data_IF_882351996666
#
_entry.id   IF_882351996666
#
_cell.length_a   1.000
_cell.length_b   1.000
_cell.length_c   1.000
_cell.angle_alpha   90.00
_cell.angle_beta   90.00
_cell.angle_gamma   90.00
#
_symmetry.space_group_name_H-M   'P 1'
#
loop_
_entity.id
_entity.type
_entity.pdbx_description
1 polymer ?
#
# COMPACT_ATOMS: atom_id res chain seq x y z
N UNK A 1 -35.93 -6.61 -5.16
CA UNK A 1 -35.23 -6.92 -5.84
C UNK A 1 -34.02 -6.08 -6.87
N UNK A 2 -32.89 -5.26 -7.33
CA UNK A 2 -32.90 -5.08 -8.33
C UNK A 2 -32.18 -6.22 -9.31
N UNK A 3 -32.50 -5.85 -10.23
CA UNK A 3 -32.32 -7.11 -11.25
C UNK A 3 -31.36 -7.10 -11.38
N UNK A 4 -30.90 -8.70 -11.46
CA UNK A 4 -29.29 -9.48 -11.47
C UNK A 4 -28.97 -8.81 -13.05
N UNK A 5 -28.51 -7.84 -13.13
CA UNK A 5 -27.93 -7.32 -14.85
C UNK A 5 -27.12 -8.11 -15.45
N UNK A 6 -27.08 -9.93 -15.22
CA UNK A 6 -25.92 -10.20 -15.84
C UNK A 6 -25.96 -11.39 -16.88
N UNK A 7 -27.23 -11.25 -17.54
CA UNK A 7 -27.41 -11.53 -18.94
C UNK A 7 -26.44 -11.21 -20.11
N UNK A 8 -25.69 -11.98 -20.35
CA UNK A 8 -24.66 -11.74 -21.81
C UNK A 8 -23.49 -11.46 -21.36
N UNK A 9 -23.07 -11.10 -20.11
CA UNK A 9 -21.41 -11.17 -19.37
C UNK A 9 -20.75 -12.00 -19.71
N UNK A 10 -19.29 -11.57 -20.32
CA UNK A 10 -18.11 -12.50 -20.65
C UNK A 10 -17.34 -11.89 -20.17
N UNK A 11 -15.75 -13.01 -19.49
CA UNK A 11 -14.83 -12.48 -19.11
C UNK A 11 -13.90 -11.58 -20.61
N UNK A 12 -12.74 -11.30 -19.86
CA UNK A 12 -12.46 -10.01 -20.83
C UNK A 12 -11.71 -11.04 -21.61
N UNK A 13 -11.69 -9.98 -23.13
CA UNK A 13 -10.80 -10.72 -24.08
C UNK A 13 -9.00 -10.56 -23.64
N UNK A 14 -8.28 -11.91 -24.14
CA UNK A 14 -6.79 -11.91 -23.91
C UNK A 14 -5.93 -11.26 -23.38
N UNK A 15 -6.30 -10.04 -24.54
CA UNK A 15 -5.08 -9.00 -24.41
C UNK A 15 -4.97 -8.41 -23.73
N UNK A 16 -6.22 -8.45 -22.38
CA UNK A 16 -6.27 -7.42 -20.83
C UNK A 16 -5.49 -8.23 -20.12
N UNK A 17 -4.69 -9.93 -20.29
CA UNK A 17 -4.31 -10.63 -18.90
C UNK A 17 -3.23 -10.62 -19.41
N UNK A 18 -2.53 -10.57 -20.95
CA UNK A 18 -1.22 -10.88 -21.47
C UNK A 18 -0.45 -9.22 -22.31
N UNK A 19 -1.28 -8.27 -22.37
CA UNK A 19 -0.43 -7.33 -23.10
C UNK A 19 0.64 -6.65 -22.19
N UNK A 20 1.67 -5.71 -22.39
CA UNK A 20 2.46 -5.07 -21.35
C UNK A 20 1.90 -3.35 -21.56
N UNK A 21 1.72 -2.76 -22.42
CA UNK A 21 0.97 -1.60 -22.67
C UNK A 21 -0.44 -1.46 -22.05
N UNK A 22 -1.24 -2.39 -21.47
CA UNK A 22 -2.20 -2.90 -20.94
C UNK A 22 -1.93 -2.66 -19.74
N UNK A 23 -1.00 -3.26 -19.20
CA UNK A 23 -0.94 -3.54 -17.78
C UNK A 23 0.00 -2.54 -17.25
N UNK A 24 1.39 -1.55 -17.95
CA UNK A 24 1.77 -0.63 -17.43
C UNK A 24 0.24 0.73 -17.45
N UNK A 25 -0.42 0.96 -18.05
CA UNK A 25 -1.75 1.58 -18.44
C UNK A 25 -3.04 1.08 -17.00
N UNK A 26 -2.68 0.40 -16.82
CA UNK A 26 -3.70 -0.45 -15.30
C UNK A 26 -2.98 -0.05 -14.27
N UNK A 27 -1.32 -0.16 -14.22
CA UNK A 27 -0.83 0.40 -13.51
C UNK A 27 -0.64 2.25 -12.89
N UNK A 28 -0.44 2.54 -14.15
CA UNK A 28 -1.06 4.08 -13.75
C UNK A 28 -2.09 4.51 -13.52
N UNK A 29 -2.85 4.03 -14.22
CA UNK A 29 -4.40 4.45 -13.81
C UNK A 29 -5.40 3.94 -12.55
N UNK A 30 -4.61 2.93 -12.17
CA UNK A 30 -5.69 1.60 -11.10
C UNK A 30 -4.47 1.73 -9.86
N UNK A 31 -3.53 1.07 -10.15
CA UNK A 31 -2.80 0.82 -8.67
C UNK A 31 -2.25 2.29 -8.16
N UNK A 32 -1.41 3.52 -8.86
CA UNK A 32 -1.11 4.28 -8.63
C UNK A 32 -2.11 5.76 -8.23
N UNK A 33 -3.30 5.12 -8.36
CA UNK A 33 -4.26 6.17 -8.19
C UNK A 33 -5.23 5.57 -7.18
N UNK A 34 -5.41 4.61 -6.82
CA UNK A 34 -6.55 3.60 -5.86
C UNK A 34 -5.23 3.88 -4.43
N UNK A 35 -6.48 3.45 -3.37
CA UNK A 35 -6.18 3.38 -1.71
C UNK A 35 -5.55 2.02 -1.82
N UNK A 36 -4.59 1.33 -1.82
CA UNK A 36 -3.66 0.28 -1.55
C UNK A 36 -3.60 0.12 -0.35
N UNK A 37 -4.31 -1.17 0.23
CA UNK A 37 -3.75 -1.99 1.56
C UNK A 37 -1.87 -1.91 1.43
N UNK A 38 -1.62 -1.91 2.96
CA UNK A 38 0.08 -2.00 2.86
C UNK A 38 0.16 -3.02 3.40
N UNK A 39 -0.55 -3.02 5.31
CA UNK A 39 -0.50 -3.51 6.33
C UNK A 39 -1.04 -3.55 7.33
N UNK A 40 -0.69 -3.83 8.49
CA UNK A 40 -1.36 -3.79 9.65
C UNK A 40 -0.57 -2.38 10.63
N UNK A 41 -1.38 -1.25 11.02
CA UNK A 41 -0.57 -0.31 12.09
C UNK A 41 0.13 -1.29 12.80
N UNK A 42 -0.33 -2.17 13.57
CA UNK A 42 0.92 -3.10 14.51
C UNK A 42 2.03 -3.57 14.08
N UNK A 43 2.15 -3.63 12.53
CA UNK A 43 3.26 -3.75 12.10
C UNK A 43 4.56 -2.30 12.08
N UNK A 44 3.84 -1.22 12.51
CA UNK A 44 4.51 -0.23 13.07
C UNK A 44 3.82 0.62 14.36
N UNK A 45 3.83 0.17 15.35
CA UNK A 45 3.01 0.65 16.58
C UNK A 45 4.32 1.04 17.40
N UNK A 46 6.00 1.06 17.32
CA UNK A 46 6.12 1.64 17.62
C UNK A 46 7.17 2.87 17.74
N UNK A 47 6.68 4.03 17.71
CA UNK A 47 7.53 5.30 17.31
C UNK A 47 8.67 5.33 16.64
N UNK A 48 8.75 5.99 15.57
CA UNK A 48 10.00 5.11 14.64
C UNK A 48 9.81 3.97 13.53
N UNK A 49 9.31 3.15 14.12
CA UNK A 49 9.22 1.60 13.44
C UNK A 49 8.57 2.45 11.83
N UNK A 50 8.85 1.41 10.65
CA UNK A 50 8.61 1.52 9.08
C UNK A 50 8.55 0.40 9.09
N UNK A 51 7.71 0.18 7.66
CA UNK A 51 7.95 -1.02 6.68
C UNK A 51 7.74 -0.08 5.45
N UNK A 52 8.22 -0.76 4.31
CA UNK A 52 8.23 -0.87 2.37
C UNK A 52 7.14 -1.38 2.04
N UNK A 53 6.29 -0.78 1.20
CA UNK A 53 5.83 -1.02 0.57
C UNK A 53 6.21 -0.81 -0.70
N UNK A 54 6.56 -1.93 -1.82
CA UNK A 54 7.20 -1.79 -2.92
C UNK A 54 5.63 -2.41 -4.14
N UNK A 55 5.85 -1.71 -4.95
CA UNK A 55 4.75 -1.87 -5.95
C UNK A 55 5.72 -1.79 -7.52
N UNK A 56 5.74 -2.29 -8.46
CA UNK A 56 6.40 -2.41 -9.68
C UNK A 56 7.48 -1.31 -9.51
N UNK A 57 7.83 -0.29 -10.12
CA UNK A 57 9.50 0.69 -9.59
C UNK A 57 9.32 1.47 -8.59
N UNK A 58 8.29 1.26 -7.96
CA UNK A 58 7.57 2.30 -6.56
C UNK A 58 8.16 1.50 -5.47
N UNK A 59 8.56 2.21 -4.38
CA UNK A 59 9.05 2.01 -3.14
C UNK A 59 8.58 3.01 -1.90
N UNK A 60 8.19 2.63 -1.09
CA UNK A 60 7.08 3.84 0.02
C UNK A 60 7.84 3.42 1.32
N UNK A 61 7.79 4.10 1.69
CA UNK A 61 8.33 4.16 3.70
C UNK A 61 6.72 4.59 4.30
N UNK A 62 6.40 3.36 5.01
CA UNK A 62 5.55 3.87 5.67
C UNK A 62 5.49 3.80 7.00
N UNK A 63 5.82 4.96 8.21
CA UNK A 63 6.20 4.67 9.06
C UNK A 63 5.25 5.30 10.23
N UNK A 64 5.71 5.15 11.58
CA UNK A 64 4.92 6.17 12.41
C UNK A 64 6.19 7.10 12.88
N UNK A 65 5.83 8.44 13.18
CA UNK A 65 6.55 9.11 13.84
C UNK A 65 6.94 9.44 15.20
N UNK A 66 6.87 10.16 16.03
CA UNK A 66 7.28 10.43 17.21
C UNK A 66 6.64 11.19 17.65
N UNK A 67 5.91 11.66 17.22
CA UNK A 67 4.61 12.54 17.36
C UNK A 67 3.20 11.43 17.43
N UNK A 68 3.33 10.36 17.23
CA UNK A 68 2.44 8.87 16.76
C UNK A 68 1.70 9.08 15.71
N UNK A 69 1.87 10.02 14.49
CA UNK A 69 1.58 10.33 13.33
C UNK A 69 2.03 9.20 12.14
N UNK A 70 1.29 8.89 11.19
CA UNK A 70 1.17 8.14 9.99
C UNK A 70 2.13 8.75 9.01
N UNK A 71 3.01 8.55 8.81
CA UNK A 71 3.64 9.42 7.58
C UNK A 71 4.03 8.11 6.52
N UNK A 72 4.27 8.94 4.98
CA UNK A 72 4.66 8.04 4.01
C UNK A 72 5.27 8.73 2.98
N UNK A 73 6.57 7.85 2.78
CA UNK A 73 7.41 9.28 1.47
C UNK A 73 7.74 8.39 0.61
N UNK A 74 8.18 8.34 -0.59
CA UNK A 74 9.11 7.98 -1.30
C UNK A 74 10.56 7.44 -0.78
N UNK A 75 10.82 5.88 -0.86
CA UNK A 75 11.81 5.91 -0.40
C UNK A 75 13.46 6.29 -1.26
N UNK A 76 13.41 7.39 -1.74
CA UNK A 76 14.03 7.99 -2.45
C UNK A 76 14.92 9.39 -2.17
N UNK A 77 16.18 9.24 -2.29
CA UNK A 77 17.04 10.77 -1.59
C UNK A 77 17.07 11.83 -2.57
N UNK A 78 16.22 13.04 -2.45
CA UNK A 78 15.95 14.03 -3.31
C UNK A 78 17.80 14.52 -3.92
N UNK A 79 18.42 14.36 -3.65
CA UNK A 79 20.38 14.41 -3.76
C UNK A 79 20.19 13.91 -5.09
N UNK A 80 20.45 12.55 -5.38
CA UNK A 80 21.03 11.79 -6.08
C UNK A 80 19.79 10.75 -6.34
N UNK A 81 18.72 10.61 -6.01
CA UNK A 81 17.45 9.52 -6.29
C UNK A 81 18.37 7.98 -5.37
N UNK A 82 19.28 7.80 -3.96
CA UNK A 82 19.77 7.24 -3.91
C UNK A 82 18.49 6.83 -2.80
N UNK A 83 18.06 5.07 -2.93
CA UNK A 83 17.69 4.36 -2.11
C UNK A 83 17.84 4.97 -0.42
N UNK A 84 16.41 4.93 0.47
CA UNK A 84 17.15 5.68 1.92
C UNK A 84 17.15 4.30 2.59
N UNK A 85 16.09 3.41 2.46
CA UNK A 85 16.19 2.17 3.59
C UNK A 85 15.99 1.27 2.13
N UNK A 86 16.80 0.02 2.55
CA UNK A 86 16.67 -1.77 1.90
C UNK A 86 15.89 -2.47 2.67
N UNK A 87 15.90 -2.25 4.37
CA UNK A 87 15.56 -3.54 5.12
C UNK A 87 13.69 -3.24 4.86
N UNK A 88 12.86 -4.49 4.42
CA UNK A 88 11.53 -4.05 4.48
C UNK A 88 11.02 -3.77 5.49
N UNK A 89 11.54 -3.67 6.62
CA UNK A 89 11.22 -2.96 8.03
C UNK A 89 11.99 -2.63 8.93
N UNK A 90 11.74 -1.83 9.51
CA UNK A 90 12.77 -1.42 10.99
C UNK A 90 12.86 -0.79 11.86
N UNK A 91 13.79 0.35 12.47
CA UNK A 91 13.18 1.69 13.55
C UNK A 91 14.31 2.64 13.07
N UNK A 92 13.63 3.65 12.78
CA UNK A 92 14.53 4.90 12.67
C UNK A 92 14.63 5.81 13.91
N UNK A 93 15.96 5.81 14.57
CA UNK A 93 16.06 5.86 15.94
C UNK A 93 15.79 7.55 16.46
N UNK A 94 15.47 8.17 14.72
CA UNK A 94 15.37 9.65 15.44
C UNK A 94 14.76 10.55 13.65
N UNK A 95 15.70 10.03 12.71
CA UNK A 95 15.66 10.88 10.98
C UNK A 95 16.03 9.79 10.41
N UNK A 96 15.39 9.64 9.12
CA UNK A 96 15.95 9.19 8.12
C UNK A 96 17.16 9.45 7.40
N UNK A 97 18.49 9.18 7.06
CA UNK A 97 19.18 9.20 6.96
C UNK A 97 19.58 8.73 5.54
N UNK A 98 20.34 9.42 4.69
CA UNK A 98 20.59 8.59 3.02
C UNK A 98 21.97 8.03 3.20
N UNK A 99 22.43 6.67 2.89
CA UNK A 99 23.52 6.13 3.24
C UNK A 99 24.98 7.10 2.45
N UNK A 100 24.03 7.49 1.24
CA UNK A 100 25.32 8.01 -0.23
C UNK A 100 25.78 9.07 0.36
N UNK A 101 24.92 10.00 0.90
CA UNK A 101 25.72 11.54 1.35
C UNK A 101 25.45 12.02 2.97
N UNK A 102 24.61 11.30 3.12
CA UNK A 102 24.48 11.82 4.49
C UNK A 102 23.08 12.93 4.64
N UNK A 103 22.47 13.22 3.50
CA UNK A 103 21.42 14.05 3.32
C UNK A 103 20.28 13.37 4.82
N UNK A 104 19.82 14.52 5.55
CA UNK A 104 19.17 13.72 6.90
C UNK A 104 17.76 14.22 7.06
N UNK A 105 16.63 13.60 6.90
CA UNK A 105 15.08 13.95 6.86
C UNK A 105 14.49 13.57 8.07
N UNK A 106 13.95 14.37 8.70
CA UNK A 106 12.91 14.30 9.95
C UNK A 106 11.38 13.16 8.98
N UNK A 107 11.04 12.57 10.24
CA UNK A 107 10.58 11.74 9.87
C UNK A 107 9.20 11.67 8.88
N UNK A 108 8.57 13.42 9.10
CA UNK A 108 7.82 14.15 8.22
C UNK A 108 8.51 14.24 7.03
N UNK A 109 9.43 14.11 6.70
CA UNK A 109 10.28 14.15 5.44
C UNK A 109 11.16 15.52 5.08
N UNK A 110 10.99 16.05 6.29
CA UNK A 110 11.63 17.65 6.00
C UNK A 110 13.09 17.52 5.79
N UNK A 111 13.62 18.12 4.80
CA UNK A 111 14.93 17.60 5.35
C UNK A 111 15.79 18.70 6.20
N UNK A 112 16.44 18.53 7.00
CA UNK A 112 17.23 19.00 8.25
C UNK A 112 18.48 19.13 7.84
N UNK A 113 19.20 18.14 7.74
CA UNK A 113 20.55 17.97 7.08
C UNK A 113 21.08 17.72 6.11
N UNK A 114 22.25 18.68 5.41
CA UNK A 114 22.91 18.10 3.73
C UNK A 114 23.79 18.51 4.17
N UNK A 115 25.20 17.81 4.51
CA UNK A 115 26.18 18.33 4.95
C UNK A 115 26.95 19.06 3.53
N UNK A 116 27.73 20.14 3.72
CA UNK A 116 28.46 21.24 3.12
C UNK A 116 27.16 22.30 1.97
N UNK A 117 26.10 21.41 2.26
CA UNK A 117 25.85 22.56 1.29
C UNK A 117 24.69 24.07 1.56
N UNK A 118 25.62 24.40 2.99
CA UNK A 118 25.61 25.48 3.33
C UNK A 118 26.19 26.60 2.24
N UNK A 119 27.47 26.29 1.94
CA UNK A 119 28.41 26.61 1.25
C UNK A 119 27.96 27.30 -0.63
N UNK A 120 26.80 26.28 -1.04
CA UNK A 120 26.08 26.29 -1.97
C UNK A 120 25.44 27.42 -2.26
N UNK A 121 25.77 28.00 -2.86
CA UNK A 121 24.68 29.66 -3.14
C UNK A 121 23.68 29.00 -3.36
N UNK A 122 22.83 30.08 -3.28
CA UNK A 122 21.20 29.64 -3.14
C UNK A 122 20.59 28.19 -2.44
N UNK A 123 21.57 27.32 -2.01
CA UNK A 123 20.63 25.85 -1.61
C UNK A 123 19.73 26.58 -0.58
N UNK A 124 18.20 25.56 -0.81
CA UNK A 124 17.70 25.92 0.40
C UNK A 124 17.05 24.56 0.66
N UNK A 125 17.05 24.08 1.77
CA UNK A 125 16.78 22.98 2.26
C UNK A 125 15.30 22.74 1.80
N UNK A 126 14.03 23.68 2.06
CA UNK A 126 13.01 23.50 2.15
C UNK A 126 12.07 23.38 0.76
N UNK A 127 13.36 23.53 -0.46
CA UNK A 127 12.60 22.59 -2.00
C UNK A 127 12.90 21.34 -2.09
N UNK A 128 13.90 20.74 -0.96
CA UNK A 128 14.03 19.51 -0.76
C UNK A 128 13.72 18.40 -0.18
N UNK A 129 12.14 18.48 0.59
CA UNK A 129 11.63 17.66 1.30
C UNK A 129 11.85 16.26 0.79
N UNK A 130 11.51 15.12 1.33
CA UNK A 130 10.85 14.02 0.65
C UNK A 130 9.34 14.19 0.00
N UNK A 131 9.47 13.33 -0.62
CA UNK A 131 8.17 12.99 -1.80
C UNK A 131 7.14 12.50 -0.82
N UNK A 132 6.41 13.19 -0.17
CA UNK A 132 5.42 12.41 0.68
C UNK A 132 4.20 11.82 -0.29
N UNK A 133 3.57 10.62 0.35
CA UNK A 133 2.49 9.62 -0.48
C UNK A 133 1.47 9.90 0.44
N UNK A 134 0.13 9.83 0.02
CA UNK A 134 -0.76 9.75 1.12
C UNK A 134 -1.21 8.66 1.94
N UNK A 135 -1.45 8.77 2.70
CA UNK A 135 -1.64 7.34 3.81
C UNK A 135 -3.15 7.64 4.94
N UNK A 136 -3.65 6.44 5.02
CA UNK A 136 -4.65 6.64 5.79
C UNK A 136 -4.81 5.63 6.73
N UNK A 137 -5.32 5.51 8.15
CA UNK A 137 -5.54 4.43 8.77
C UNK A 137 -7.06 4.22 8.90
N UNK A 138 -7.24 2.67 8.60
CA UNK A 138 -8.69 2.47 8.97
C UNK A 138 -8.98 1.17 9.84
N UNK A 139 -9.53 1.03 10.68
CA UNK A 139 -9.73 -0.30 11.62
C UNK A 139 -8.13 -0.99 11.63
N UNK A 140 -7.20 -0.29 12.01
CA UNK A 140 -5.97 -0.76 12.31
C UNK A 140 -5.59 -1.60 11.03
N UNK A 141 -5.73 -1.09 9.45
CA UNK A 141 -5.20 -1.26 8.36
C UNK A 141 -4.91 0.07 8.01
N UNK A 142 -3.56 -0.14 7.13
CA UNK A 142 -3.10 1.04 6.82
C UNK A 142 -3.11 1.27 4.95
N UNK A 143 -3.19 1.70 4.54
CA UNK A 143 -3.47 2.20 2.78
C UNK A 143 -2.65 3.68 2.29
N UNK A 144 -2.14 3.17 1.30
CA UNK A 144 -1.53 4.60 0.86
C UNK A 144 -2.22 4.63 -0.56
N UNK A 145 -1.75 6.10 -1.18
CA UNK A 145 -2.33 6.23 -2.57
C UNK A 145 -1.41 7.36 -3.22
N UNK A 146 -0.41 6.62 -4.15
CA UNK A 146 0.12 7.02 -4.84
C UNK A 146 0.05 8.43 -5.69
N UNK A 147 -1.29 8.97 -5.70
CA UNK A 147 -1.50 9.88 -6.50
C UNK A 147 -0.92 11.26 -6.42
N UNK A 148 -0.84 12.54 -6.96
CA UNK A 148 -0.70 13.60 -6.41
C UNK A 148 -1.47 14.25 -5.69
N UNK A 149 -3.24 14.11 -6.18
CA UNK A 149 -4.24 14.60 -6.02
C UNK A 149 -5.20 13.00 -5.57
N UNK A 150 -4.75 12.19 -4.37
CA UNK A 150 -6.03 11.52 -4.18
C UNK A 150 -7.20 11.94 -3.81
N UNK A 151 -8.31 10.76 -4.00
CA UNK A 151 -9.79 10.70 -3.72
C UNK A 151 -9.36 10.52 -1.84
N UNK A 152 -10.14 11.76 -1.13
CA UNK A 152 -9.95 11.14 0.36
C UNK A 152 -10.20 10.18 0.79
N UNK A 153 -9.79 9.14 1.69
CA UNK A 153 -9.96 8.06 1.87
C UNK A 153 -11.53 7.28 2.61
N UNK A 154 -11.60 8.60 3.20
CA UNK A 154 -12.78 8.41 3.77
C UNK A 154 -14.39 8.94 3.17
N UNK A 155 -14.34 9.12 1.85
CA UNK A 155 -15.31 9.18 0.76
C UNK A 155 -15.25 7.72 -0.05
N UNK A 156 -14.20 7.23 0.08
CA UNK A 156 -13.77 5.86 -0.87
C UNK A 156 -14.54 4.93 -0.14
N UNK A 157 -13.85 5.20 1.36
CA UNK A 157 -14.68 3.79 2.61
C UNK A 157 -16.07 4.15 3.35
N UNK A 158 -16.69 5.03 2.85
CA UNK A 158 -17.92 5.53 3.49
C UNK A 158 -18.72 4.29 3.73
N UNK A 159 -18.83 3.76 2.48
CA UNK A 159 -19.87 2.83 2.45
C UNK A 159 -19.71 1.58 3.78
N UNK A 160 -18.52 1.13 3.77
CA UNK A 160 -17.53 0.10 4.67
C UNK A 160 -17.96 0.88 6.31
N UNK A 161 -18.05 1.79 6.54
CA UNK A 161 -17.76 2.62 7.79
C UNK A 161 -19.05 2.05 8.97
N UNK A 162 -18.60 1.26 9.90
CA UNK A 162 -19.32 0.46 10.81
C UNK A 162 -19.71 -0.73 10.54
N UNK A 163 -19.47 -1.64 8.75
CA UNK A 163 -20.20 -2.92 8.59
C UNK A 163 -18.91 -3.60 8.99
N UNK A 164 -18.21 -3.60 9.94
CA UNK A 164 -17.42 -4.36 10.09
C UNK A 164 -16.75 -4.72 11.95
N UNK A 165 -17.85 -3.55 12.44
CA UNK A 165 -17.83 -3.27 14.20
C UNK A 165 -17.52 -4.48 14.97
N UNK A 166 -18.74 -5.37 14.92
CA UNK A 166 -18.72 -6.64 15.61
C UNK A 166 -17.51 -7.68 15.31
N UNK A 167 -16.22 -7.45 14.39
CA UNK A 167 -15.68 -8.14 14.12
C UNK A 167 -14.32 -7.65 15.35
N UNK A 168 -14.35 -6.30 15.57
CA UNK A 168 -13.23 -5.46 16.35
C UNK A 168 -11.76 -5.46 15.53
N UNK A 169 -12.31 -4.99 14.25
CA UNK A 169 -11.05 -5.26 13.47
C UNK A 169 -9.60 -4.45 13.55
N UNK A 170 -9.69 -2.96 14.38
CA UNK A 170 -8.94 -2.40 15.17
C UNK A 170 -8.14 -3.19 15.76
N UNK A 171 -8.33 -4.11 16.83
CA UNK A 171 -7.31 -5.05 17.58
C UNK A 171 -6.94 -6.26 17.06
N UNK A 172 -7.07 -6.39 15.64
CA UNK A 172 -6.47 -7.71 15.47
C UNK A 172 -4.94 -7.59 14.89
N UNK A 173 -4.41 -8.83 15.29
CA UNK A 173 -2.67 -8.55 15.07
C UNK A 173 -2.46 -9.24 13.77
N UNK A 174 -1.29 -9.58 12.99
CA UNK A 174 -0.53 -10.74 12.74
C UNK A 174 -0.01 -12.05 12.93
N UNK A 175 -0.99 -12.98 13.25
CA UNK A 175 -0.22 -14.00 14.00
C UNK A 175 0.62 -14.69 12.99
N UNK A 176 0.20 -14.76 10.91
CA UNK A 176 1.00 -15.38 10.48
C UNK A 176 0.69 -14.64 9.22
N UNK A 177 1.69 -14.86 8.30
CA UNK A 177 1.57 -14.26 7.13
C UNK A 177 2.37 -15.40 6.14
N UNK A 178 2.20 -15.31 4.95
CA UNK A 178 2.25 -16.25 3.61
C UNK A 178 2.42 -15.42 2.75
N UNK A 179 3.66 -15.44 2.02
CA UNK A 179 3.45 -14.70 0.58
C UNK A 179 4.48 -15.72 -0.24
N UNK A 180 3.95 -15.62 -1.57
CA UNK A 180 3.71 -16.17 -2.66
C UNK A 180 3.84 -15.67 -3.76
N UNK A 181 4.97 -15.98 -4.94
CA UNK A 181 4.56 -15.36 -6.32
C UNK A 181 3.70 -16.33 -7.33
N UNK A 182 2.50 -15.54 -7.75
CA UNK A 182 1.73 -16.11 -9.06
C UNK A 182 2.42 -16.12 -10.24
N UNK A 183 2.79 -16.83 -11.15
CA UNK A 183 2.87 -16.31 -11.95
C UNK A 183 1.47 -16.15 -13.31
N UNK A 184 0.23 -14.87 -13.18
CA UNK A 184 -0.64 -14.77 -13.33
C UNK A 184 -1.14 -13.40 -13.25
N UNK A 185 -1.59 -12.94 -13.96
CA UNK A 185 -2.29 -11.53 -14.27
C UNK A 185 -3.18 -11.16 -12.58
N UNK A 186 -2.75 -10.32 -12.87
CA UNK A 186 -3.65 -9.59 -11.14
C UNK A 186 -5.11 -9.93 -11.20
N UNK A 187 -5.87 -9.93 -12.66
CA UNK A 187 -7.28 -9.82 -12.43
C UNK A 187 -7.65 -11.38 -12.27
N UNK A 188 -7.00 -12.19 -13.02
CA UNK A 188 -7.23 -13.90 -12.80
C UNK A 188 -7.45 -13.97 -10.96
N UNK A 189 -6.18 -13.27 -10.45
CA UNK A 189 -6.74 -13.16 -8.78
C UNK A 189 -7.72 -13.36 -8.20
N UNK A 190 -7.78 -11.80 -8.63
CA UNK A 190 -9.25 -11.27 -8.16
C UNK A 190 -11.03 -11.73 -8.79
N UNK A 191 -10.88 -12.13 -10.18
CA UNK A 191 -11.94 -13.42 -10.47
C UNK A 191 -11.75 -14.19 -9.95
N UNK A 192 -10.68 -14.96 -9.85
CA UNK A 192 -10.89 -16.63 -8.90
C UNK A 192 -11.50 -16.20 -7.06
N UNK A 193 -11.03 -15.18 -6.46
CA UNK A 193 -11.56 -14.88 -5.04
C UNK A 193 -12.61 -14.37 -5.10
N UNK A 194 -13.45 -13.66 -6.49
CA UNK A 194 -15.01 -13.46 -6.01
C UNK A 194 -15.96 -14.41 -6.74
N UNK A 195 -15.72 -15.71 -6.51
CA UNK A 195 -16.62 -16.48 -6.65
C UNK A 195 -16.16 -17.98 -6.10
N UNK A 196 -17.39 -18.86 -6.14
CA UNK A 196 -16.77 -20.13 -4.96
C UNK A 196 -17.59 -21.21 -6.13
N UNK A 197 -17.63 -21.29 -7.16
CA UNK A 197 -18.22 -22.27 -8.47
C UNK A 197 -17.14 -23.27 -8.85
N UNK A 198 -15.73 -22.64 -8.39
CA UNK A 198 -14.75 -23.71 -8.63
C UNK A 198 -14.28 -24.52 -6.71
N UNK A 199 -15.32 -24.10 -5.81
CA UNK A 199 -14.70 -24.64 -4.65
C UNK A 199 -15.01 -25.97 -4.37
N UNK A 200 -16.35 -26.44 -4.59
CA UNK A 200 -16.38 -27.81 -4.09
C UNK A 200 -15.94 -29.24 -5.03
N UNK A 201 -14.64 -28.63 -5.92
CA UNK A 201 -14.27 -29.54 -6.97
C UNK A 201 -12.65 -28.97 -6.34
N UNK A 202 -11.95 -27.94 -6.05
CA UNK A 202 -10.74 -27.97 -5.59
C UNK A 202 -10.47 -27.42 -4.38
N UNK A 203 -11.37 -27.56 -3.38
CA UNK A 203 -11.31 -27.24 -1.61
C UNK A 203 -11.85 -27.75 -1.05
N UNK A 204 -11.71 -29.56 -0.97
CA UNK A 204 -11.96 -30.26 -0.24
C UNK A 204 -12.69 -29.99 1.18
N UNK A 205 -11.52 -29.50 1.40
CA UNK A 205 -11.57 -28.95 3.17
C UNK A 205 -12.18 -27.30 3.64
N UNK A 206 -12.38 -26.67 2.36
CA UNK A 206 -12.96 -25.12 2.68
C UNK A 206 -14.18 -25.57 2.42
N UNK A 207 -14.54 -26.26 1.74
CA UNK A 207 -15.90 -26.44 0.94
C UNK A 207 -16.67 -27.42 2.65
N UNK A 208 -15.85 -27.97 3.27
CA UNK A 208 -16.39 -28.77 4.29
C UNK A 208 -16.69 -27.85 5.72
N UNK A 209 -15.98 -27.15 5.75
CA UNK A 209 -16.43 -25.71 6.91
C UNK A 209 -17.23 -24.68 6.38
N UNK A 210 -16.75 -24.19 5.23
CA UNK A 210 -17.97 -23.17 5.01
C UNK A 210 -18.96 -23.46 3.21
N UNK A 211 -20.06 -24.12 3.63
CA UNK A 211 -20.70 -24.66 2.42
C UNK A 211 -20.73 -23.25 1.45
N UNK A 212 -20.55 -23.61 0.13
CA UNK A 212 -20.51 -22.48 -0.98
C UNK A 212 -22.12 -22.32 -1.39
N UNK A 213 -23.29 -22.81 -0.43
CA UNK A 213 -24.50 -22.45 -0.77
C UNK A 213 -25.00 -21.86 0.27
N UNK A 214 -24.66 -21.08 1.55
CA UNK A 214 -24.90 -20.79 2.44
C UNK A 214 -24.31 -19.51 2.69
N UNK A 215 -23.25 -18.98 1.82
CA UNK A 215 -22.64 -17.70 1.28
C UNK A 215 -23.92 -16.76 1.05
N UNK A 216 -24.94 -16.51 1.83
CA UNK A 216 -26.12 -15.57 1.38
C UNK A 216 -26.63 -14.19 2.84
#
# INVERSE_FOLDING_TARGET
MPERTAFDTKTLERRYYINEDIYDRETDRIFFRQWLFVGRVSEIAEPGSYMLFELESESIIVLRDYEGDLQAHYNVCRHRGTRLVNEPTGIFPKSIQCGYHAWTYALSGELTGAPFMDEVESFCKEDYPLVSVAVAEWEGCVFVNLSEEPEPFEKIFAPLVDKFTSWDLANLEIAHRIVYEIPANWKLVFQNYSECYHCPALHPVLNRLTPFRNAS
#
